data_IF_345294188534
#
_entry.id   IF_345294188534
#
_cell.length_a   1.000
_cell.length_b   1.000
_cell.length_c   1.000
_cell.angle_alpha   90.00
_cell.angle_beta   90.00
_cell.angle_gamma   90.00
#
_symmetry.space_group_name_H-M   'P 1'
#
loop_
_entity.id
_entity.type
_entity.pdbx_description
1 polymer ?
#
# COMPACT_ATOMS: atom_id res chain seq x y z
N UNK A 1 17.43 1.38 -12.63
CA UNK A 1 18.27 2.21 -13.82
C UNK A 1 19.23 2.84 -13.51
N UNK A 2 20.10 2.80 -12.26
CA UNK A 2 21.05 3.66 -11.99
C UNK A 2 22.26 3.02 -12.13
N UNK A 3 22.71 1.84 -12.27
CA UNK A 3 24.09 0.89 -12.54
C UNK A 3 24.75 1.21 -12.94
N UNK A 4 24.32 1.80 -14.29
CA UNK A 4 25.38 2.23 -15.28
C UNK A 4 26.07 3.72 -15.13
N UNK A 5 25.64 4.64 -14.59
CA UNK A 5 26.02 6.24 -14.18
C UNK A 5 27.74 6.22 -13.76
N UNK A 6 27.78 5.21 -12.61
CA UNK A 6 29.41 5.00 -12.23
C UNK A 6 30.44 4.64 -13.55
N UNK A 7 30.03 3.16 -14.18
CA UNK A 7 30.65 3.08 -15.33
C UNK A 7 30.49 4.34 -16.51
N UNK A 8 29.76 4.83 -16.94
CA UNK A 8 30.18 5.99 -17.78
C UNK A 8 30.46 7.33 -17.21
N UNK A 9 31.33 7.47 -16.09
CA UNK A 9 32.27 8.23 -15.72
C UNK A 9 33.34 8.01 -14.93
N UNK A 10 33.62 6.63 -15.52
CA UNK A 10 34.83 6.06 -15.19
C UNK A 10 36.12 6.52 -16.00
N UNK A 11 36.87 7.13 -15.58
CA UNK A 11 38.18 7.70 -16.03
C UNK A 11 38.48 9.27 -16.51
N UNK A 12 36.96 9.84 -15.76
CA UNK A 12 36.98 10.99 -16.52
C UNK A 12 36.96 11.75 -15.05
N UNK A 13 37.12 13.11 -15.18
CA UNK A 13 37.74 13.99 -13.72
C UNK A 13 36.30 13.88 -13.17
N UNK A 14 35.05 13.64 -13.61
CA UNK A 14 33.32 13.79 -13.08
C UNK A 14 33.09 12.76 -11.80
N UNK A 15 34.11 11.40 -11.94
CA UNK A 15 34.07 10.18 -11.15
C UNK A 15 33.84 10.78 -9.72
N UNK A 16 34.36 11.66 -8.88
CA UNK A 16 33.83 12.52 -7.40
C UNK A 16 33.16 12.60 -7.57
N UNK A 17 32.68 13.58 -8.19
CA UNK A 17 30.95 14.10 -8.32
C UNK A 17 30.11 12.80 -8.42
N UNK A 18 30.32 11.84 -8.72
CA UNK A 18 29.26 10.80 -9.10
C UNK A 18 29.19 9.80 -7.83
N UNK A 19 30.31 9.62 -6.76
CA UNK A 19 30.59 9.17 -5.73
C UNK A 19 30.01 10.11 -4.39
N UNK A 20 30.16 11.47 -4.78
CA UNK A 20 29.06 12.75 -3.54
C UNK A 20 27.79 11.80 -4.30
N UNK A 21 27.62 12.61 -5.15
CA UNK A 21 25.94 12.00 -5.63
C UNK A 21 25.46 11.07 -4.93
N UNK A 22 25.91 9.82 -4.94
CA UNK A 22 25.85 8.53 -4.53
C UNK A 22 25.31 8.69 -2.86
N UNK A 23 26.80 8.68 -2.70
CA UNK A 23 26.57 9.31 -1.06
C UNK A 23 25.22 10.60 -0.15
N UNK A 24 25.10 11.11 -0.87
CA UNK A 24 23.98 12.30 -1.00
C UNK A 24 22.68 11.25 -1.18
N UNK A 25 22.52 10.53 -1.91
CA UNK A 25 21.54 9.95 -2.61
C UNK A 25 21.60 8.95 -1.47
N UNK A 26 22.25 8.46 -0.34
CA UNK A 26 21.84 7.49 0.37
C UNK A 26 21.41 8.10 1.76
N UNK A 27 21.94 9.31 1.99
CA UNK A 27 21.45 9.80 2.89
C UNK A 27 19.85 10.45 2.52
N UNK A 28 19.65 11.11 1.92
CA UNK A 28 18.39 11.14 1.30
C UNK A 28 17.12 10.17 1.31
N UNK A 29 17.61 9.05 0.46
CA UNK A 29 16.82 7.92 1.02
C UNK A 29 16.49 7.57 2.03
N UNK A 30 17.53 7.50 2.90
CA UNK A 30 17.16 7.33 4.74
C UNK A 30 16.34 7.91 4.86
N UNK A 31 16.84 9.51 4.96
CA UNK A 31 15.83 9.99 5.52
C UNK A 31 14.43 10.10 5.09
N UNK A 32 14.28 9.91 3.64
CA UNK A 32 12.92 10.06 3.28
C UNK A 32 12.25 8.36 3.85
N UNK A 33 13.14 7.44 3.72
CA UNK A 33 12.72 5.93 4.40
C UNK A 33 12.46 6.57 6.03
N UNK A 34 12.57 6.95 6.45
CA UNK A 34 12.79 7.33 8.01
C UNK A 34 11.58 8.02 8.26
N UNK A 35 11.18 9.29 7.57
CA UNK A 35 10.09 9.95 7.29
C UNK A 35 8.65 9.05 6.85
N UNK A 36 9.03 7.84 6.16
CA UNK A 36 7.75 7.18 5.48
C UNK A 36 7.50 5.81 6.09
N UNK A 37 8.16 5.63 7.20
CA UNK A 37 8.60 4.55 8.12
C UNK A 37 7.10 4.94 9.02
N UNK A 38 8.05 6.12 9.71
CA UNK A 38 7.00 7.37 10.85
C UNK A 38 5.61 7.02 10.34
N UNK A 39 5.09 8.11 9.12
CA UNK A 39 4.17 7.53 8.54
C UNK A 39 3.02 6.45 8.13
N UNK A 40 4.02 5.05 7.81
CA UNK A 40 3.45 4.59 7.81
C UNK A 40 3.22 3.65 8.95
N UNK A 41 3.57 3.98 10.13
CA UNK A 41 3.06 3.37 11.49
C UNK A 41 2.26 4.03 11.88
N UNK A 42 1.75 5.49 11.77
CA UNK A 42 0.48 6.28 12.05
C UNK A 42 -0.48 5.85 11.21
N UNK A 43 -0.09 5.46 9.66
CA UNK A 43 -1.20 5.38 9.34
C UNK A 43 -2.02 3.71 9.36
N UNK A 44 -1.00 3.14 9.88
CA UNK A 44 -1.21 1.61 10.46
C UNK A 44 -1.95 1.20 11.55
N UNK A 45 -1.72 2.58 12.65
CA UNK A 45 -2.49 3.05 14.10
C UNK A 45 -4.12 3.33 13.56
N UNK A 46 -3.79 4.47 13.01
CA UNK A 46 -5.04 4.86 12.78
C UNK A 46 -6.06 3.78 11.31
N UNK A 47 -5.96 3.18 10.46
CA UNK A 47 -6.20 2.29 10.06
C UNK A 47 -6.95 1.16 11.04
N UNK A 48 -6.23 0.58 12.03
CA UNK A 48 -6.49 -0.92 13.27
C UNK A 48 -7.48 0.05 13.98
N UNK A 49 -7.51 1.60 14.39
CA UNK A 49 -8.15 1.95 14.71
C UNK A 49 -9.82 2.24 14.61
N UNK A 50 -9.76 2.84 12.99
CA UNK A 50 -10.74 2.47 12.12
C UNK A 50 -11.52 1.42 11.83
N UNK A 51 -10.77 0.12 11.76
CA UNK A 51 -11.21 -0.99 11.65
C UNK A 51 -12.07 -1.74 12.86
N UNK A 52 -11.38 -1.44 14.24
CA UNK A 52 -12.33 -1.76 14.95
C UNK A 52 -13.84 -0.78 15.48
N UNK A 53 -13.89 0.32 15.05
CA UNK A 53 -15.23 0.72 15.00
C UNK A 53 -16.12 0.50 13.65
N UNK A 54 -16.34 -0.64 13.07
CA UNK A 54 -17.47 -1.13 12.81
C UNK A 54 -17.25 -0.79 11.02
N UNK A 55 -15.80 -0.07 10.27
CA UNK A 55 -15.93 0.26 9.05
C UNK A 55 -16.59 -0.71 8.24
N UNK A 56 -17.49 -0.47 6.97
CA UNK A 56 -18.12 -1.47 6.34
C UNK A 56 -16.85 -1.51 5.17
N UNK A 57 -16.52 -2.45 4.39
CA UNK A 57 -15.71 -3.12 3.71
C UNK A 57 -16.31 -2.03 2.24
N UNK A 58 -15.44 -1.87 1.56
CA UNK A 58 -15.56 -0.94 0.58
C UNK A 58 -13.94 -0.95 -0.61
N UNK A 59 -14.38 -0.94 -1.84
CA UNK A 59 -13.36 -1.34 -2.85
C UNK A 59 -12.48 -0.06 -2.50
N UNK A 60 -11.75 1.09 -1.81
CA UNK A 60 -10.77 1.55 -1.57
C UNK A 60 -9.69 0.73 -0.71
N UNK A 61 -9.94 0.02 0.13
CA UNK A 61 -9.14 -0.87 0.83
C UNK A 61 -8.18 -1.20 -0.07
N UNK A 62 -8.40 -1.65 -1.72
CA UNK A 62 -7.13 -1.89 -2.17
C UNK A 62 -6.30 -0.36 -2.31
N UNK A 63 -6.04 0.40 -1.95
CA UNK A 63 -5.79 1.78 -1.58
C UNK A 63 -4.36 1.35 -0.63
N UNK A 64 -4.39 0.55 -0.01
CA UNK A 64 -3.13 0.44 0.96
C UNK A 64 -2.25 -0.59 0.38
N UNK A 65 -2.57 -1.31 -0.39
CA UNK A 65 -1.30 -2.30 -1.75
C UNK A 65 -0.62 -1.52 -1.95
N UNK A 66 -0.71 -0.08 -2.75
CA UNK A 66 0.37 0.18 -3.32
C UNK A 66 1.50 1.12 -2.76
N UNK A 67 0.82 1.98 -1.52
CA UNK A 67 2.51 2.80 -0.42
C UNK A 67 2.69 1.70 0.51
N UNK A 68 2.27 0.28 0.52
CA UNK A 68 3.08 -0.69 1.55
C UNK A 68 3.88 -1.42 0.26
N UNK A 69 3.78 -1.53 -1.03
CA UNK A 69 4.54 -2.27 -1.72
C UNK A 69 5.70 -1.54 -1.96
N UNK A 70 5.10 -0.33 -2.56
CA UNK A 70 6.21 0.93 -2.91
C UNK A 70 7.55 1.56 -1.93
N UNK A 71 6.67 0.84 -0.56
CA UNK A 71 7.75 0.92 0.82
C UNK A 71 8.37 -0.23 1.22
N UNK A 72 7.89 -1.72 1.10
CA UNK A 72 8.60 -2.74 0.68
C UNK A 72 9.54 -2.77 -0.26
N UNK A 73 9.19 -2.76 -1.51
CA UNK A 73 11.01 -2.08 -2.61
C UNK A 73 11.71 -1.46 -2.13
N UNK A 74 11.43 0.15 -1.62
CA UNK A 74 12.54 0.82 -1.22
C UNK A 74 12.92 0.49 -0.24
N UNK A 75 12.61 -0.50 0.88
CA UNK A 75 13.14 -1.01 2.26
C UNK A 75 14.56 -2.10 1.56
N UNK A 76 14.21 -2.90 0.43
CA UNK A 76 14.97 -4.05 -0.37
C UNK A 76 16.07 -3.21 -1.07
N UNK A 77 15.45 -2.17 -1.76
CA UNK A 77 16.54 -1.04 -2.61
C UNK A 77 17.94 -0.46 -1.30
N UNK A 78 17.31 -0.42 -0.31
CA UNK A 78 18.19 0.02 0.89
C UNK A 78 19.41 -1.46 1.21
N UNK A 79 18.68 -2.13 1.33
CA UNK A 79 19.28 -3.57 1.93
C UNK A 79 20.28 -3.79 0.75
N UNK A 80 19.64 -3.70 -0.71
CA UNK A 80 20.77 -4.25 -1.92
C UNK A 80 22.03 -2.75 -1.81
N UNK A 81 21.68 -2.10 -1.61
CA UNK A 81 22.50 -0.61 -1.20
C UNK A 81 23.59 -1.05 -0.25
N UNK A 82 23.17 -1.24 0.43
CA UNK A 82 23.49 -0.85 2.50
C UNK A 82 24.26 -2.17 2.92
N UNK A 83 23.85 -2.98 2.10
CA UNK A 83 23.97 -5.11 2.85
C UNK A 83 23.59 -5.42 4.10
N UNK A 84 22.99 -4.21 4.68
CA UNK A 84 22.41 -4.71 6.11
C UNK A 84 20.99 -5.52 5.70
N UNK A 85 21.43 -6.34 6.40
CA UNK A 85 20.39 -7.41 7.06
C UNK A 85 19.19 -7.02 7.72
N UNK A 86 19.35 -6.29 8.54
CA UNK A 86 17.80 -4.94 8.95
C UNK A 86 16.94 -4.76 7.89
N UNK A 87 17.35 -3.96 7.03
CA UNK A 87 16.43 -3.87 5.82
C UNK A 87 15.98 -5.05 5.41
N UNK A 88 16.45 -6.28 5.04
CA UNK A 88 15.56 -7.29 5.10
C UNK A 88 14.65 -8.05 5.75
N UNK A 89 14.66 -7.82 6.79
CA UNK A 89 13.92 -8.01 7.72
C UNK A 89 12.70 -7.21 7.70
N UNK A 90 13.02 -6.16 7.57
CA UNK A 90 11.56 -4.95 7.37
C UNK A 90 11.15 -5.03 6.35
N UNK A 91 12.01 -5.41 5.02
CA UNK A 91 11.05 -5.36 3.65
C UNK A 91 10.05 -6.92 4.08
N UNK A 92 10.91 -7.79 4.38
CA UNK A 92 10.11 -9.06 4.32
C UNK A 92 8.79 -8.90 4.97
N UNK A 93 8.32 -8.59 5.85
CA UNK A 93 7.73 -7.92 7.11
C UNK A 93 6.85 -7.08 6.27
N UNK A 94 6.91 -6.05 5.82
CA UNK A 94 6.11 -5.12 4.52
C UNK A 94 5.58 -5.99 3.49
N UNK A 95 6.07 -7.28 3.23
CA UNK A 95 5.85 -7.95 1.98
C UNK A 95 4.97 -8.86 2.48
N UNK A 96 4.75 -9.55 3.62
CA UNK A 96 3.77 -10.12 4.46
C UNK A 96 2.56 -9.61 4.90
N UNK A 97 3.06 -8.59 5.18
CA UNK A 97 1.54 -7.59 5.60
C UNK A 97 0.58 -6.90 4.34
N UNK A 98 1.67 -6.86 3.01
CA UNK A 98 1.40 -6.30 1.83
C UNK A 98 0.78 -7.93 1.55
N UNK A 99 0.65 -8.82 1.08
CA UNK A 99 0.20 -10.23 0.91
C UNK A 99 -1.30 -10.66 1.85
N UNK A 100 -0.92 -10.07 3.40
CA UNK A 100 -1.89 -10.40 3.92
C UNK A 100 -3.38 -9.15 3.76
N UNK A 101 -3.04 -8.19 3.17
CA UNK A 101 -3.74 -7.22 3.16
C UNK A 101 -4.52 -7.65 1.83
N UNK A 102 -3.92 -8.17 0.90
CA UNK A 102 -3.74 -8.58 -0.79
C UNK A 102 -5.02 -9.50 -0.71
N UNK A 103 -5.10 -10.63 0.12
CA UNK A 103 -5.81 -11.51 0.03
C UNK A 103 -7.00 -11.56 0.82
N UNK A 104 -7.16 -10.59 2.24
CA UNK A 104 -8.55 -9.80 2.63
C UNK A 104 -9.17 -9.36 1.59
N UNK A 105 -8.53 -8.77 1.05
CA UNK A 105 -9.35 -7.68 0.17
C UNK A 105 -9.88 -8.18 -1.12
N UNK A 106 -8.77 -8.98 -1.87
CA UNK A 106 -9.12 -9.93 -2.78
C UNK A 106 -10.06 -11.37 -2.25
N UNK A 107 -10.14 -11.88 -1.37
CA UNK A 107 -11.30 -12.61 -1.05
C UNK A 107 -12.49 -11.37 -0.62
N UNK A 108 -12.15 -10.55 0.08
CA UNK A 108 -13.79 -9.84 0.29
C UNK A 108 -14.04 -9.15 -0.94
N UNK A 109 -13.63 -8.85 -1.98
CA UNK A 109 -14.08 -8.28 -3.12
C UNK A 109 -14.50 -9.94 -4.43
N UNK A 110 -14.08 -10.85 -3.96
CA UNK A 110 -14.76 -12.34 -4.79
C UNK A 110 -15.91 -12.84 -4.23
N UNK A 111 -16.12 -12.28 -3.16
CA UNK A 111 -17.47 -12.49 -1.58
C UNK A 111 -18.19 -11.58 -2.63
N UNK A 112 -17.98 -10.13 -2.90
CA UNK A 112 -19.18 -9.04 -2.75
C UNK A 112 -19.39 -9.07 -4.68
N UNK A 113 -18.38 -9.59 -5.46
CA UNK A 113 -18.74 -9.91 -6.92
C UNK A 113 -19.98 -11.10 -6.74
N UNK A 114 -19.48 -12.14 -6.16
CA UNK A 114 -20.16 -13.19 -5.74
C UNK A 114 -21.42 -12.74 -5.75
N UNK A 115 -21.92 -12.08 -4.45
CA UNK A 115 -23.41 -11.83 -4.26
C UNK A 115 -23.68 -10.23 -4.49
N UNK A 116 -23.44 -10.00 -5.75
CA UNK A 116 -24.00 -8.96 -6.49
C UNK A 116 -24.06 -7.10 -6.05
N UNK A 117 -23.50 -7.19 -4.83
CA UNK A 117 -23.91 -5.90 -3.97
C UNK A 117 -22.38 -4.99 -4.15
N UNK A 118 -21.74 -5.31 -5.17
CA UNK A 118 -20.68 -4.23 -5.85
C UNK A 118 -20.84 -3.62 -6.71
N UNK A 119 -22.27 -3.92 -7.11
CA UNK A 119 -22.61 -3.03 -8.23
C UNK A 119 -24.55 -2.80 -7.86
N UNK A 120 -24.50 -2.39 -6.37
CA UNK A 120 -25.79 -2.03 -6.24
C UNK A 120 -25.62 -0.18 -5.78
N UNK A 121 -25.44 0.29 -6.58
CA UNK A 121 -25.12 1.60 -6.80
C UNK A 121 -26.83 2.06 -6.82
N UNK A 122 -27.26 2.56 -5.66
CA UNK A 122 -28.57 3.33 -4.77
C UNK A 122 -28.90 3.71 -5.83
N UNK A 123 -27.93 5.00 -6.93
CA UNK A 123 -28.38 5.99 -7.83
C UNK A 123 -28.79 4.96 -9.19
N UNK A 124 -28.95 4.10 -9.23
CA UNK A 124 -29.43 3.20 -10.37
C UNK A 124 -30.65 2.72 -10.45
N UNK A 125 -31.19 3.07 -8.77
CA UNK A 125 -32.75 2.80 -8.77
C UNK A 125 -33.11 3.86 -9.03
N UNK A 126 -33.81 4.19 -10.56
CA UNK A 126 -34.67 4.69 -11.54
C UNK A 126 -35.57 5.46 -10.46
N UNK A 127 -35.71 6.68 -10.22
CA UNK A 127 -36.97 7.24 -9.74
C UNK A 127 -38.35 6.16 -9.84
N UNK A 128 -38.67 5.24 -8.75
CA UNK A 128 -39.99 4.68 -9.11
C UNK A 128 -39.60 3.23 -8.63
N UNK A 129 -38.67 2.24 -7.94
CA UNK A 129 -38.62 1.42 -7.56
C UNK A 129 -39.26 1.25 -6.14
N UNK A 130 -40.12 0.36 -6.26
CA UNK A 130 -41.37 0.62 -4.93
C UNK A 130 -40.46 0.29 -3.62
N UNK A 131 -40.69 0.73 -2.72
CA UNK A 131 -40.36 0.65 -1.42
C UNK A 131 -40.57 -0.34 -1.31
N UNK A 132 -40.43 -2.34 -1.15
CA UNK A 132 -40.94 -3.05 -0.40
C UNK A 132 -40.81 -3.17 0.74
N UNK A 133 -41.89 -2.52 1.50
CA UNK A 133 -41.66 -2.42 2.96
C UNK A 133 -42.42 -3.66 3.15
N UNK A 134 -41.48 -4.47 3.86
CA UNK A 134 -41.75 -5.73 4.69
C UNK A 134 -42.21 -6.09 5.56
N UNK A 135 -43.26 -4.73 6.14
CA UNK A 135 -44.02 -4.99 7.51
C UNK A 135 -45.49 -4.90 7.34
N UNK A 136 -45.80 -5.65 6.65
CA UNK A 136 -47.42 -5.64 6.07
C UNK A 136 -47.93 -6.96 6.10
N UNK A 137 -47.07 -8.41 6.67
CA UNK A 137 -48.08 -9.90 6.73
C UNK A 137 -47.58 -9.97 7.50
N UNK A 138 -47.32 -9.71 8.72
CA UNK A 138 -47.53 -10.14 10.42
C UNK A 138 -48.50 -9.57 11.38
N UNK A 139 -49.45 -8.95 11.09
CA UNK A 139 -50.76 -8.61 11.41
C UNK A 139 -51.95 -9.30 11.26
N UNK A 140 -52.80 -10.30 11.50
CA UNK A 140 -53.85 -10.69 10.84
C UNK A 140 -55.20 -9.96 11.09
#
# INVERSE_FOLDING_TARGET
MGHAAPLAFAGTPLVGAAELARDLGLIGGLALWGAGLWWLVIATLFTRHYIRDNMPFNLGWWGFTFPLGVFALATFELQAVTGLSFFAFIGLLLAVQLAAVWTLVFSRTLAGVWHGELFQAPCLGGPGSPAVSVLSEQAG
#
